data_IF_105552815360
#
_entry.id   IF_105552815360
#
_cell.length_a   1.000
_cell.length_b   1.000
_cell.length_c   1.000
_cell.angle_alpha   90.00
_cell.angle_beta   90.00
_cell.angle_gamma   90.00
#
_symmetry.space_group_name_H-M   'P 1'
#
loop_
_entity.id
_entity.type
_entity.pdbx_description
1 polymer ?
#
# COMPACT_ATOMS: atom_id res chain seq x y z
N UNK A 1 -51.71 -24.52 3.68
CA UNK A 1 -51.41 -23.74 2.58
C UNK A 1 -50.22 -23.39 1.76
N UNK A 2 -50.07 -24.17 1.16
CA UNK A 2 -48.74 -24.18 0.65
C UNK A 2 -48.57 -23.39 -0.72
N UNK A 3 -47.86 -22.29 -1.00
CA UNK A 3 -47.25 -20.83 -2.26
C UNK A 3 -45.78 -21.58 -2.72
N UNK A 4 -45.68 -21.83 -3.76
CA UNK A 4 -44.19 -22.07 -3.98
C UNK A 4 -43.74 -20.92 -5.12
N UNK A 5 -42.74 -20.14 -5.13
CA UNK A 5 -42.86 -19.06 -5.67
C UNK A 5 -41.78 -19.31 -6.58
N UNK A 6 -41.96 -19.89 -7.92
CA UNK A 6 -41.38 -19.69 -9.08
C UNK A 6 -40.40 -19.03 -9.66
N UNK A 7 -39.02 -20.13 -9.68
CA UNK A 7 -37.38 -19.52 -10.00
C UNK A 7 -37.88 -18.80 -10.96
N UNK A 8 -37.33 -17.49 -12.08
CA UNK A 8 -37.13 -17.15 -13.49
C UNK A 8 -35.97 -16.44 -13.64
N UNK A 9 -34.50 -16.69 -14.30
CA UNK A 9 -33.29 -16.64 -14.51
C UNK A 9 -33.70 -16.36 -16.01
N UNK A 10 -33.05 -15.22 -16.66
CA UNK A 10 -32.72 -14.94 -18.23
C UNK A 10 -31.30 -15.17 -18.60
N UNK A 11 -31.33 -15.94 -19.37
CA UNK A 11 -30.46 -16.52 -20.22
C UNK A 11 -29.39 -15.63 -21.26
N UNK A 12 -28.45 -16.38 -21.00
CA UNK A 12 -27.49 -15.66 -22.04
C UNK A 12 -27.36 -16.34 -23.28
N UNK A 13 -27.21 -15.00 -24.30
CA UNK A 13 -27.28 -15.07 -25.77
C UNK A 13 -26.17 -15.45 -26.19
N UNK A 14 -25.41 -16.77 -26.93
CA UNK A 14 -24.37 -16.58 -27.41
C UNK A 14 -24.70 -16.29 -28.95
N UNK A 15 -23.21 -16.19 -29.77
CA UNK A 15 -22.98 -16.14 -31.41
C UNK A 15 -23.80 -15.04 -32.22
N UNK A 16 -22.52 -14.79 -32.90
CA UNK A 16 -22.78 -14.82 -34.28
C UNK A 16 -21.31 -14.91 -35.32
N UNK A 17 -20.85 -15.59 -35.68
CA UNK A 17 -19.83 -15.74 -36.84
C UNK A 17 -20.67 -15.60 -37.62
N UNK A 18 -20.08 -14.37 -39.01
CA UNK A 18 -20.58 -13.79 -39.96
C UNK A 18 -18.75 -14.12 -40.86
N UNK A 19 -19.03 -15.17 -41.31
CA UNK A 19 -17.66 -15.48 -43.03
C UNK A 19 -18.24 -15.04 -43.69
N UNK A 20 -18.06 -13.90 -44.88
CA UNK A 20 -18.28 -13.60 -46.10
C UNK A 20 -17.50 -13.74 -46.80
N UNK A 21 -17.34 -14.40 -47.90
CA UNK A 21 -16.74 -14.68 -48.91
C UNK A 21 -17.19 -14.13 -50.56
N UNK A 22 -16.00 -13.12 -50.24
CA UNK A 22 -15.93 -13.02 -52.30
C UNK A 22 -16.85 -12.33 -52.74
N UNK A 23 -16.82 -11.09 -53.40
CA UNK A 23 -16.48 -10.71 -54.82
C UNK A 23 -15.87 -9.27 -55.24
N UNK A 24 -15.02 -9.20 -56.08
CA UNK A 24 -13.99 -8.25 -56.64
C UNK A 24 -13.99 -7.06 -56.64
N UNK A 25 -13.20 -5.84 -56.67
CA UNK A 25 -12.96 -4.90 -57.04
C UNK A 25 -11.97 -4.44 -56.12
N UNK A 26 -10.56 -4.09 -57.13
CA UNK A 26 -9.28 -3.63 -56.58
C UNK A 26 -9.55 -2.89 -56.20
N UNK A 27 -9.10 -2.14 -55.16
CA UNK A 27 -8.44 -0.70 -54.58
C UNK A 27 -7.28 -0.35 -55.04
N UNK A 28 -7.59 0.76 -55.73
CA UNK A 28 -6.50 1.78 -56.14
C UNK A 28 -5.67 2.13 -54.62
N UNK A 29 -4.58 1.73 -54.77
CA UNK A 29 -3.51 2.34 -53.46
C UNK A 29 -3.63 3.61 -53.06
N UNK A 30 -4.13 4.45 -52.02
CA UNK A 30 -3.82 5.28 -51.59
C UNK A 30 -2.93 4.71 -50.20
N UNK A 31 -1.52 5.56 -50.26
CA UNK A 31 -1.00 4.81 -49.38
C UNK A 31 -1.28 5.87 -48.08
N UNK A 32 -2.22 5.07 -46.87
CA UNK A 32 -2.15 5.35 -45.58
C UNK A 32 -0.89 5.48 -44.93
N UNK A 33 -1.07 7.25 -44.66
CA UNK A 33 0.44 7.69 -43.58
C UNK A 33 0.73 6.41 -42.37
N UNK A 34 1.09 5.66 -42.46
CA UNK A 34 1.94 4.65 -40.96
C UNK A 34 2.25 5.66 -40.30
N UNK A 35 1.30 5.82 -38.94
CA UNK A 35 1.59 6.34 -37.79
C UNK A 35 2.49 5.71 -36.92
N UNK A 36 3.71 6.04 -37.00
CA UNK A 36 5.06 5.45 -36.27
C UNK A 36 4.09 5.54 -34.77
N UNK A 37 4.61 4.03 -34.06
CA UNK A 37 4.35 3.67 -32.64
C UNK A 37 5.54 5.16 -32.07
N UNK A 38 4.84 5.83 -30.82
CA UNK A 38 5.52 6.52 -29.86
C UNK A 38 6.64 5.75 -29.73
N UNK A 39 7.94 6.67 -29.73
CA UNK A 39 9.03 6.68 -29.64
C UNK A 39 9.54 5.94 -28.56
N UNK A 40 9.94 4.76 -28.06
CA UNK A 40 9.97 4.14 -26.83
C UNK A 40 10.95 4.60 -26.42
N UNK A 41 11.69 5.24 -26.94
CA UNK A 41 13.35 6.21 -26.12
C UNK A 41 12.55 7.13 -25.32
N UNK A 42 11.70 8.21 -26.32
CA UNK A 42 10.95 8.78 -25.51
C UNK A 42 10.32 9.00 -24.58
N UNK A 43 9.55 7.57 -24.60
CA UNK A 43 8.91 6.91 -23.39
C UNK A 43 9.48 6.63 -22.12
N UNK A 44 10.46 6.06 -22.23
CA UNK A 44 11.41 5.48 -20.94
C UNK A 44 12.07 6.26 -20.93
N UNK A 45 12.90 7.47 -21.28
CA UNK A 45 13.31 8.98 -21.13
C UNK A 45 12.51 10.04 -20.52
N UNK A 46 11.36 9.80 -20.61
CA UNK A 46 10.59 10.89 -20.12
C UNK A 46 9.90 10.30 -18.69
N UNK A 47 9.93 9.16 -18.51
CA UNK A 47 9.58 8.19 -17.37
C UNK A 47 11.13 8.39 -16.44
N UNK A 48 12.48 7.79 -17.01
CA UNK A 48 13.13 8.14 -16.17
C UNK A 48 13.72 9.57 -15.49
N UNK A 49 13.24 10.60 -16.87
CA UNK A 49 13.10 12.12 -16.32
C UNK A 49 12.65 12.28 -15.14
N UNK A 50 11.20 11.70 -14.78
CA UNK A 50 10.32 11.99 -13.58
C UNK A 50 10.40 11.34 -12.47
N UNK A 51 11.20 10.11 -12.85
CA UNK A 51 11.65 9.34 -11.40
C UNK A 51 13.13 9.81 -10.78
N UNK A 52 13.95 10.67 -11.94
CA UNK A 52 15.23 11.39 -11.30
C UNK A 52 15.20 12.74 -10.86
N UNK A 53 13.70 13.27 -10.96
CA UNK A 53 13.39 14.68 -10.77
C UNK A 53 12.57 14.32 -9.26
N UNK A 54 11.90 13.41 -9.33
CA UNK A 54 11.38 13.11 -8.11
C UNK A 54 11.88 12.74 -6.71
N UNK A 55 13.13 11.90 -7.12
CA UNK A 55 14.31 11.28 -6.34
C UNK A 55 15.48 11.96 -5.86
N UNK A 56 15.50 13.69 -6.56
CA UNK A 56 15.98 15.03 -6.49
C UNK A 56 15.17 15.86 -5.64
N UNK A 57 13.75 15.43 -5.68
CA UNK A 57 13.12 16.74 -5.05
C UNK A 57 13.17 15.85 -2.99
N UNK A 58 13.12 14.60 -3.61
CA UNK A 58 12.81 13.76 -1.66
C UNK A 58 14.03 13.92 -1.08
N UNK A 59 15.34 14.24 -1.95
CA UNK A 59 16.29 14.32 -1.09
C UNK A 59 16.35 15.80 -0.02
N UNK A 60 15.55 16.50 -0.25
CA UNK A 60 15.36 18.10 0.47
C UNK A 60 14.03 18.31 1.16
N UNK A 61 13.27 17.27 1.52
CA UNK A 61 12.22 17.40 2.43
C UNK A 61 13.17 17.64 4.15
N UNK A 62 12.92 18.78 4.39
CA UNK A 62 13.89 19.14 6.06
C UNK A 62 12.98 17.90 6.91
N UNK A 63 13.87 17.09 7.33
CA UNK A 63 13.23 16.26 8.36
C UNK A 63 14.05 16.52 9.49
N UNK A 64 13.03 17.00 10.54
CA UNK A 64 13.27 16.97 12.04
C UNK A 64 13.25 15.72 13.15
N UNK A 65 14.17 15.05 13.50
CA UNK A 65 14.21 14.14 14.07
C UNK A 65 13.82 14.32 15.52
N UNK A 66 12.73 14.39 15.86
CA UNK A 66 11.66 14.75 16.94
C UNK A 66 10.67 13.26 17.24
N UNK A 67 10.78 13.00 18.54
CA UNK A 67 9.45 12.37 18.73
C UNK A 67 8.02 12.74 18.55
N UNK A 68 7.79 12.31 17.69
CA UNK A 68 5.88 12.56 17.36
C UNK A 68 4.88 13.24 17.87
N UNK A 69 4.67 14.35 18.02
CA UNK A 69 3.68 14.62 19.17
C UNK A 69 2.29 14.65 19.14
N UNK A 70 2.20 13.05 19.05
CA UNK A 70 0.21 12.83 18.99
C UNK A 70 0.02 12.69 17.98
N UNK A 71 -1.37 12.60 17.30
CA UNK A 71 -1.98 12.65 16.11
C UNK A 71 -1.94 11.18 15.14
N UNK A 72 -2.13 10.11 16.51
CA UNK A 72 -1.81 8.77 16.40
C UNK A 72 -3.37 8.16 15.67
N UNK A 73 -4.64 8.95 15.77
CA UNK A 73 -6.00 8.30 14.86
C UNK A 73 -5.98 8.60 13.85
N UNK A 74 -4.95 9.95 13.24
CA UNK A 74 -4.82 9.59 11.42
C UNK A 74 -3.72 8.78 11.12
N UNK A 75 -3.06 7.80 12.00
CA UNK A 75 -1.79 7.34 10.81
C UNK A 75 -1.98 5.59 10.84
N UNK A 76 -1.93 5.00 9.72
CA UNK A 76 -2.25 3.74 9.78
C UNK A 76 -0.68 3.22 9.78
N UNK A 77 -0.07 2.23 10.23
CA UNK A 77 0.58 1.63 9.96
C UNK A 77 0.55 0.58 8.77
N UNK A 78 1.86 0.04 7.70
CA UNK A 78 1.22 -0.75 6.37
C UNK A 78 3.03 -1.41 6.65
N UNK A 79 3.75 -1.26 6.79
CA UNK A 79 5.32 -1.97 7.54
C UNK A 79 5.65 -2.32 8.28
N UNK A 80 6.07 -3.36 9.11
CA UNK A 80 6.67 -3.68 10.11
C UNK A 80 7.76 -4.45 10.19
N UNK A 81 8.77 -3.79 10.66
CA UNK A 81 9.91 -4.87 10.48
C UNK A 81 10.84 -4.29 12.04
N UNK A 82 11.24 -4.78 12.58
CA UNK A 82 11.94 -5.08 14.39
C UNK A 82 11.96 -3.76 14.78
N UNK A 83 10.74 -3.47 14.81
CA UNK A 83 10.28 -2.16 15.64
C UNK A 83 10.17 -0.72 14.97
N UNK A 84 11.06 -0.69 13.67
CA UNK A 84 10.33 0.39 12.64
C UNK A 84 9.02 0.03 11.83
N UNK A 85 8.97 1.31 11.12
CA UNK A 85 7.22 1.05 11.09
C UNK A 85 7.29 2.50 9.86
N UNK A 86 6.30 1.95 8.39
CA UNK A 86 5.91 2.47 7.94
C UNK A 86 4.59 3.38 8.08
N UNK A 87 4.63 4.35 7.90
CA UNK A 87 3.08 4.46 8.00
C UNK A 87 2.17 5.44 7.26
N UNK A 88 0.98 5.81 7.10
CA UNK A 88 0.74 6.79 5.95
C UNK A 88 -0.57 7.16 6.62
N UNK A 89 -0.58 8.60 6.36
CA UNK A 89 -1.62 9.45 7.13
C UNK A 89 -2.68 9.32 6.30
N UNK A 90 -4.11 9.27 7.11
CA UNK A 90 -5.12 8.47 6.27
C UNK A 90 -5.70 10.26 5.84
N UNK A 91 -5.94 11.30 5.97
CA UNK A 91 -6.15 12.25 5.26
C UNK A 91 -4.68 13.31 4.69
N UNK A 92 -4.02 13.26 4.65
CA UNK A 92 -3.16 13.98 3.52
C UNK A 92 -1.93 13.10 2.97
N UNK A 93 -2.45 11.39 2.96
CA UNK A 93 -1.91 10.48 2.04
C UNK A 93 -0.29 10.69 2.33
N UNK A 94 0.55 11.08 3.18
CA UNK A 94 1.39 11.37 2.99
C UNK A 94 2.34 10.09 4.06
N UNK A 95 3.64 9.72 3.57
CA UNK A 95 4.10 8.12 4.21
C UNK A 95 5.55 8.87 5.29
N UNK A 96 5.50 8.23 6.10
CA UNK A 96 6.72 8.36 7.28
C UNK A 96 7.21 7.22 7.85
N UNK A 97 8.52 7.23 7.63
CA UNK A 97 9.49 6.06 8.43
C UNK A 97 9.24 6.92 10.11
N UNK A 98 9.05 5.69 11.30
CA UNK A 98 9.39 5.86 12.40
C UNK A 98 10.18 4.59 12.60
N UNK A 99 11.42 4.77 13.70
CA UNK A 99 12.04 3.42 14.18
C UNK A 99 11.69 3.52 15.47
N UNK A 100 12.62 2.52 16.54
CA UNK A 100 11.84 1.88 17.15
C UNK A 100 11.64 3.03 18.50
N UNK A 101 12.02 3.73 18.76
CA UNK A 101 11.84 4.80 19.77
C UNK A 101 10.60 5.72 19.21
N UNK A 102 10.29 5.71 18.07
CA UNK A 102 8.74 6.45 17.80
C UNK A 102 9.46 7.84 17.10
N UNK A 103 10.92 7.96 16.44
CA UNK A 103 11.46 8.55 16.19
C UNK A 103 11.14 8.89 14.59
N UNK A 104 10.73 10.37 14.10
CA UNK A 104 10.56 9.67 13.17
C UNK A 104 11.70 10.59 11.64
N UNK A 105 12.11 9.26 11.27
CA UNK A 105 13.64 9.09 10.13
C UNK A 105 13.31 9.58 8.47
N UNK A 106 12.12 9.63 8.22
CA UNK A 106 12.08 10.18 6.43
C UNK A 106 10.38 10.42 6.69
N UNK A 107 10.35 11.08 6.11
CA UNK A 107 8.44 11.22 4.95
C UNK A 107 8.40 11.66 3.64
N UNK A 108 7.03 11.74 3.18
CA UNK A 108 7.04 11.88 2.03
C UNK A 108 6.25 10.63 1.07
N UNK A 109 6.93 10.59 0.09
CA UNK A 109 6.27 9.06 -0.69
C UNK A 109 6.89 7.88 0.09
N UNK A 110 5.83 6.94 -0.21
CA UNK A 110 5.95 5.49 0.37
C UNK A 110 7.44 5.20 -0.17
N UNK A 111 7.80 4.54 -1.29
CA UNK A 111 9.31 4.33 -1.86
C UNK A 111 10.30 4.82 -1.11
N UNK A 112 10.00 5.77 -0.33
CA UNK A 112 11.57 6.40 -0.19
C UNK A 112 11.80 6.29 1.38
N UNK A 113 10.36 6.15 1.88
CA UNK A 113 10.51 5.03 3.14
C UNK A 113 11.09 3.47 3.38
N UNK A 114 10.79 3.38 2.03
CA UNK A 114 10.80 1.82 2.14
C UNK A 114 12.39 1.69 1.88
N UNK A 115 12.75 2.60 0.91
CA UNK A 115 14.30 2.66 0.59
C UNK A 115 15.33 3.21 1.71
N UNK A 116 14.54 4.03 2.80
CA UNK A 116 15.30 3.94 3.76
C UNK A 116 15.35 3.08 4.73
N UNK A 117 14.07 2.51 5.00
CA UNK A 117 13.89 0.99 5.97
C UNK A 117 14.75 0.39 5.25
N UNK A 118 15.22 -0.45 4.27
CA UNK A 118 16.10 -1.21 3.56
C UNK A 118 17.16 -0.71 3.96
N UNK A 119 17.73 -0.03 4.33
CA UNK A 119 19.34 0.36 4.75
C UNK A 119 19.40 0.52 6.08
N UNK A 120 18.32 -0.12 7.12
CA UNK A 120 18.80 -0.27 8.09
C UNK A 120 18.91 -1.78 8.77
N UNK A 121 19.64 -2.01 9.45
CA UNK A 121 20.26 -3.33 9.82
C UNK A 121 18.83 -4.42 10.28
N UNK A 122 18.62 -5.41 10.03
CA UNK A 122 18.18 -6.07 10.87
C UNK A 122 18.17 -6.57 12.52
N UNK A 123 17.31 -6.35 13.34
CA UNK A 123 17.51 -6.85 14.63
C UNK A 123 18.53 -8.53 14.72
N UNK A 124 19.28 -8.58 15.14
CA UNK A 124 20.07 -9.56 15.34
C UNK A 124 19.27 -10.46 16.58
N UNK A 125 18.05 -10.98 16.37
CA UNK A 125 17.08 -11.40 17.58
C UNK A 125 17.32 -12.97 17.70
N UNK A 126 17.15 -13.39 18.50
CA UNK A 126 17.25 -14.93 19.10
C UNK A 126 16.01 -15.46 17.72
N UNK A 127 16.52 -16.62 17.36
CA UNK A 127 16.00 -17.36 16.35
C UNK A 127 14.37 -17.54 16.28
N UNK A 128 13.59 -17.47 17.48
CA UNK A 128 12.24 -18.04 17.22
C UNK A 128 11.48 -17.58 18.12
N UNK A 129 11.68 -16.22 17.99
CA UNK A 129 10.10 -15.35 18.26
C UNK A 129 9.00 -15.92 18.11
N UNK A 130 7.60 -15.80 18.74
CA UNK A 130 6.74 -16.09 17.74
C UNK A 130 6.08 -14.45 18.34
N UNK A 131 5.69 -13.62 16.93
CA UNK A 131 5.00 -12.55 16.95
C UNK A 131 3.52 -12.33 17.01
N UNK A 132 3.23 -11.23 17.87
CA UNK A 132 1.93 -11.26 18.32
C UNK A 132 1.04 -9.85 17.98
N UNK A 133 0.34 -9.56 16.87
CA UNK A 133 -0.17 -8.24 16.52
C UNK A 133 -1.07 -8.05 17.27
N UNK A 134 -0.67 -6.91 18.35
CA UNK A 134 -1.74 -6.58 18.89
C UNK A 134 -2.85 -5.00 18.51
N UNK A 135 -4.25 -5.08 17.93
CA UNK A 135 -4.95 -4.31 17.44
C UNK A 135 -5.57 -3.73 18.74
N UNK A 136 -5.18 -2.17 18.61
CA UNK A 136 -6.55 -1.54 19.26
C UNK A 136 -8.00 -1.70 19.23
N UNK A 137 -8.92 -0.92 19.92
CA UNK A 137 -10.40 -0.78 19.21
C UNK A 137 -10.54 0.63 19.07
N UNK A 138 -11.98 0.83 18.66
CA UNK A 138 -12.61 2.19 18.27
C UNK A 138 -11.72 3.50 19.07
N UNK A 139 -11.46 4.47 18.14
CA UNK A 139 -11.14 5.74 19.46
C UNK A 139 -10.02 5.52 19.96
N UNK A 140 -9.65 4.15 20.04
CA UNK A 140 -8.18 4.05 20.77
C UNK A 140 -6.70 4.60 19.86
N UNK A 141 -5.51 4.47 20.45
CA UNK A 141 -4.06 3.76 19.87
C UNK A 141 -3.54 2.64 19.92
N UNK A 142 -2.37 2.32 19.66
CA UNK A 142 -1.41 0.99 19.33
C UNK A 142 -1.47 1.02 21.17
N UNK A 143 -0.59 2.51 21.73
CA UNK A 143 -0.21 2.99 23.15
C UNK A 143 -1.25 1.99 23.84
N UNK A 144 -2.32 2.05 24.07
CA UNK A 144 -3.43 1.81 24.85
C UNK A 144 -3.75 -0.03 24.93
N UNK A 145 -2.09 -0.75 24.38
CA UNK A 145 -2.22 -2.29 24.13
C UNK A 145 -1.10 -2.62 24.94
N UNK A 146 0.11 -1.38 25.56
CA UNK A 146 1.26 -1.87 25.95
C UNK A 146 1.20 -2.38 27.61
N UNK A 147 0.25 -2.41 28.54
CA UNK A 147 -0.21 -3.60 29.51
C UNK A 147 0.01 -4.54 28.73
N UNK A 148 -0.80 -5.61 28.03
CA UNK A 148 -1.02 -6.59 27.41
C UNK A 148 0.04 -6.66 26.91
N UNK A 149 0.92 -5.97 25.84
CA UNK A 149 2.09 -6.74 25.54
C UNK A 149 3.24 -7.08 26.35
N UNK A 150 3.25 -5.47 27.07
CA UNK A 150 4.44 -6.44 28.55
C UNK A 150 4.05 -7.21 29.54
N UNK A 151 2.92 -7.87 29.50
CA UNK A 151 2.36 -9.79 29.97
C UNK A 151 2.61 -10.19 29.05
N UNK A 152 2.38 -10.18 27.83
CA UNK A 152 2.61 -11.73 26.98
C UNK A 152 4.84 -11.28 26.57
N UNK A 153 4.91 -10.33 26.59
CA UNK A 153 6.51 -10.90 26.46
C UNK A 153 7.37 -11.36 27.67
N UNK A 154 6.96 -11.32 28.56
CA UNK A 154 7.73 -11.54 30.01
C UNK A 154 8.18 -12.83 29.72
N UNK A 155 7.49 -13.63 29.23
CA UNK A 155 8.46 -15.30 28.98
C UNK A 155 9.59 -15.26 28.21
N UNK A 156 9.84 -13.88 27.37
CA UNK A 156 11.13 -13.58 26.55
C UNK A 156 10.95 -14.51 24.94
N UNK A 157 9.81 -15.20 24.66
CA UNK A 157 8.96 -16.22 23.62
C UNK A 157 8.18 -15.20 22.76
N UNK A 158 7.75 -14.55 23.15
CA UNK A 158 6.93 -13.54 22.42
C UNK A 158 6.94 -12.07 22.26
N UNK A 159 7.20 -11.77 20.79
CA UNK A 159 7.16 -10.31 20.84
C UNK A 159 6.00 -9.61 20.14
N UNK A 160 5.59 -8.57 20.99
CA UNK A 160 4.07 -8.00 20.73
C UNK A 160 4.22 -6.34 18.91
N UNK A 161 3.70 -6.88 18.35
CA UNK A 161 3.25 -5.80 17.56
C UNK A 161 2.75 -5.20 17.45
N UNK A 162 2.48 -3.97 18.27
CA UNK A 162 1.49 -2.55 18.63
C UNK A 162 0.88 -2.00 17.21
N UNK A 163 0.07 -2.63 16.69
CA UNK A 163 -0.40 -2.33 15.11
C UNK A 163 -1.50 -0.48 15.47
N UNK A 164 -0.86 0.16 14.86
CA UNK A 164 -1.85 1.62 14.64
C UNK A 164 -2.60 1.77 13.25
N UNK A 165 -3.43 1.90 13.23
CA UNK A 165 -4.34 1.96 12.39
C UNK A 165 -5.32 3.09 12.88
N UNK A 166 -5.70 4.28 11.53
CA UNK A 166 -6.78 4.97 11.90
C UNK A 166 -8.17 5.27 11.74
N UNK A 167 -8.52 3.98 13.21
CA UNK A 167 -9.80 3.54 13.13
C UNK A 167 -11.24 4.04 12.67
N UNK A 168 -11.11 5.21 12.76
CA UNK A 168 -12.15 6.24 12.09
C UNK A 168 -12.52 6.94 11.22
N UNK A 169 -11.61 6.28 10.01
CA UNK A 169 -11.12 7.22 9.20
C UNK A 169 -11.14 6.37 7.88
N UNK A 170 -11.26 5.04 7.70
CA UNK A 170 -11.24 4.63 6.73
C UNK A 170 -12.53 2.63 6.77
N UNK A 171 -13.07 2.49 5.77
CA UNK A 171 -13.88 0.72 6.35
C UNK A 171 -12.74 0.14 7.03
N UNK A 172 -13.88 -1.01 7.52
CA UNK A 172 -12.77 -2.08 8.17
C UNK A 172 -12.11 -2.64 7.18
N UNK A 173 -12.70 -3.06 5.59
CA UNK A 173 -11.74 -3.71 4.72
C UNK A 173 -10.47 -2.92 4.53
N UNK A 174 -10.76 -1.47 4.07
CA UNK A 174 -9.33 -1.18 4.13
C UNK A 174 -8.40 -1.38 5.12
N UNK A 175 -8.79 -1.34 6.26
CA UNK A 175 -7.89 -1.11 7.60
C UNK A 175 -7.36 -2.80 7.84
N UNK A 176 -7.91 -3.68 7.37
CA UNK A 176 -7.89 -5.12 7.30
C UNK A 176 -6.72 -5.59 5.82
N UNK A 177 -6.64 -4.70 4.90
CA UNK A 177 -5.67 -4.70 4.10
C UNK A 177 -4.36 -3.79 4.26
N UNK A 178 -4.06 -3.61 5.09
CA UNK A 178 -3.08 -2.69 5.93
C UNK A 178 -2.24 -4.04 6.89
N UNK A 179 -3.36 -4.45 7.50
CA UNK A 179 -2.84 -5.46 8.16
C UNK A 179 -1.80 -6.57 7.44
#
# INVERSE_FOLDING_TARGET
>A
MLAAAHIQRPRLLQAVFATIIGTGLQPIFAKEPVLSPPDQQATDKAAQVADSDSSRRQAGLFNLQLPTAGGKQFWTDHTWRDGWRIQQNAVTGHWRLLDQGNVRRTWGSRAACEQMLDRQPLANGPAALHHVILLHGLFRSAASMQPLAAGLERDKKHRCVLFEYASTRASIAEHAAAL
#
